data_IF_174335127795
#
_entry.id   IF_174335127795
#
_cell.length_a   1.000
_cell.length_b   1.000
_cell.length_c   1.000
_cell.angle_alpha   90.00
_cell.angle_beta   90.00
_cell.angle_gamma   90.00
#
_symmetry.space_group_name_H-M   'P 1'
#
loop_
_entity.id
_entity.type
_entity.pdbx_description
1 polymer ?
#
# COMPACT_ATOMS: atom_id res chain seq x y z
N UNK A 1 -28.10 -5.48 9.93
CA UNK A 1 -27.36 -5.27 9.16
C UNK A 1 -25.94 -4.94 9.79
N UNK A 2 -24.98 -5.99 9.74
CA UNK A 2 -24.08 -5.88 10.52
C UNK A 2 -22.75 -5.40 9.95
N UNK A 3 -22.02 -4.25 10.32
CA UNK A 3 -20.70 -3.64 10.22
C UNK A 3 -19.41 -4.58 10.26
N UNK A 4 -19.31 -5.28 8.87
CA UNK A 4 -17.81 -6.11 9.60
C UNK A 4 -16.90 -6.32 8.46
N UNK A 5 -15.89 -5.35 7.98
CA UNK A 5 -15.20 -5.32 7.05
C UNK A 5 -13.85 -4.57 7.16
N UNK A 6 -12.96 -4.94 8.37
CA UNK A 6 -11.92 -4.40 8.61
C UNK A 6 -10.61 -5.40 7.90
N UNK A 7 -10.52 -6.40 7.86
CA UNK A 7 -9.56 -7.40 8.24
C UNK A 7 -8.38 -7.27 6.65
N UNK A 8 -8.69 -6.72 5.57
CA UNK A 8 -8.34 -6.58 4.20
C UNK A 8 -6.97 -5.75 4.06
N UNK A 9 -7.58 -4.45 5.09
CA UNK A 9 -6.72 -2.82 4.87
C UNK A 9 -5.16 -3.20 5.46
N UNK A 10 -4.64 -3.90 6.25
CA UNK A 10 -3.59 -3.97 6.37
C UNK A 10 -1.59 -3.97 5.24
N UNK A 11 -2.53 -5.09 4.31
CA UNK A 11 -1.05 -5.28 3.60
C UNK A 11 -0.79 -4.33 2.53
N UNK A 12 -2.23 -4.18 2.26
CA UNK A 12 -2.03 -2.98 0.89
C UNK A 12 -1.66 -1.23 0.83
N UNK A 13 -1.66 -1.27 2.26
CA UNK A 13 -1.27 0.11 2.91
C UNK A 13 0.01 -0.41 3.54
N UNK A 14 0.44 -1.69 4.04
CA UNK A 14 1.97 -1.52 4.05
C UNK A 14 2.79 -1.41 2.76
N UNK A 15 2.48 -1.99 1.59
CA UNK A 15 2.86 -1.27 0.17
C UNK A 15 2.82 -0.48 -0.42
N UNK A 16 1.59 0.77 0.03
CA UNK A 16 1.36 1.79 0.00
C UNK A 16 2.21 2.56 0.44
N UNK A 17 3.10 2.46 1.78
CA UNK A 17 3.74 3.25 2.64
C UNK A 17 5.55 3.22 1.74
N UNK A 18 5.38 2.12 1.30
CA UNK A 18 6.63 1.80 0.69
C UNK A 18 6.72 2.99 -0.77
N UNK A 19 5.65 2.30 -1.22
CA UNK A 19 5.27 3.43 -2.62
C UNK A 19 5.12 5.10 -2.45
N UNK A 20 4.70 5.00 -1.11
CA UNK A 20 4.53 6.90 -0.78
C UNK A 20 6.25 6.70 -0.56
N UNK A 21 7.15 6.67 0.01
CA UNK A 21 8.41 6.81 0.21
C UNK A 21 9.25 6.78 -1.37
N UNK A 22 8.95 5.68 -1.87
CA UNK A 22 9.81 6.09 -3.08
C UNK A 22 9.41 7.07 -3.90
N UNK A 23 7.88 7.66 -4.09
CA UNK A 23 7.35 8.62 -4.71
C UNK A 23 7.79 9.75 -4.08
N UNK A 24 7.80 10.04 -2.49
CA UNK A 24 8.28 11.23 -2.30
C UNK A 24 9.66 11.38 -2.85
N UNK A 25 10.69 10.21 -2.63
CA UNK A 25 12.55 10.36 -3.30
C UNK A 25 11.90 11.11 -4.99
N UNK A 26 11.01 10.41 -5.73
CA UNK A 26 10.79 10.42 -7.10
C UNK A 26 10.40 12.09 -7.64
N UNK A 27 9.65 11.85 -6.68
CA UNK A 27 9.39 13.79 -6.82
C UNK A 27 9.69 14.58 -6.69
N UNK A 28 10.59 14.65 -5.54
CA UNK A 28 12.05 15.58 -5.20
C UNK A 28 13.31 15.99 -5.80
N UNK A 29 13.15 14.76 -6.28
CA UNK A 29 14.53 14.54 -8.02
C UNK A 29 13.70 15.45 -9.04
N UNK A 30 12.64 15.17 -9.35
CA UNK A 30 12.21 16.27 -10.92
C UNK A 30 12.18 17.35 -10.36
N UNK A 31 12.80 18.27 -10.60
CA UNK A 31 12.69 19.48 -10.58
C UNK A 31 11.29 20.38 -11.34
N UNK A 32 9.92 20.72 -10.95
CA UNK A 32 9.24 21.60 -11.43
C UNK A 32 8.32 21.60 -10.30
N UNK A 33 8.61 22.99 -9.37
CA UNK A 33 7.72 23.52 -8.21
C UNK A 33 6.11 23.31 -8.46
N UNK A 34 5.48 22.42 -7.50
CA UNK A 34 3.86 22.67 -7.09
C UNK A 34 4.21 22.25 -5.48
N UNK A 35 4.51 22.89 -4.53
CA UNK A 35 4.49 23.17 -3.05
C UNK A 35 5.13 21.82 -2.51
N UNK A 36 6.51 21.77 -2.98
CA UNK A 36 7.56 20.47 -2.24
C UNK A 36 7.72 20.99 -0.98
N UNK A 37 7.84 22.48 -0.34
CA UNK A 37 8.30 22.41 0.57
C UNK A 37 7.43 22.16 1.97
N UNK A 38 5.73 22.25 1.79
CA UNK A 38 4.90 22.24 2.63
C UNK A 38 5.36 20.54 3.33
N UNK A 39 5.05 19.70 2.09
CA UNK A 39 5.08 18.25 2.57
C UNK A 39 6.07 17.73 3.15
N UNK A 40 7.36 18.11 2.39
CA UNK A 40 8.85 17.42 3.21
C UNK A 40 8.98 18.14 4.70
N UNK A 41 8.74 19.70 5.18
CA UNK A 41 8.56 19.78 6.46
C UNK A 41 7.80 19.19 6.98
N UNK A 42 6.09 18.95 6.77
CA UNK A 42 5.43 18.01 7.78
C UNK A 42 5.61 16.50 7.66
N UNK A 43 6.97 16.27 6.68
CA UNK A 43 6.88 14.66 6.93
C UNK A 43 8.60 14.57 7.94
N UNK A 44 9.08 15.56 7.85
CA UNK A 44 10.03 16.04 8.65
C UNK A 44 9.51 16.21 10.05
N UNK A 45 8.59 17.08 10.15
CA UNK A 45 7.70 17.47 11.65
C UNK A 45 7.35 16.14 12.03
N UNK A 46 6.63 15.26 11.67
CA UNK A 46 5.79 13.78 11.49
C UNK A 46 7.25 12.83 12.16
N UNK A 47 8.31 12.76 11.28
CA UNK A 47 9.74 12.03 11.68
C UNK A 47 10.06 11.97 13.11
N UNK A 48 10.20 13.85 13.09
CA UNK A 48 10.38 14.45 14.71
C UNK A 48 9.71 14.17 15.94
N UNK A 49 8.69 14.04 15.31
CA UNK A 49 7.67 13.74 16.94
C UNK A 49 7.28 12.12 16.72
N UNK A 50 7.56 11.38 15.90
CA UNK A 50 8.19 10.23 15.99
C UNK A 50 9.32 9.76 16.47
N UNK A 51 10.74 10.55 16.48
CA UNK A 51 11.84 10.54 17.37
C UNK A 51 11.71 10.51 18.79
N UNK A 52 11.08 11.63 18.87
CA UNK A 52 10.42 12.01 20.29
C UNK A 52 9.84 11.25 20.81
N UNK A 53 8.93 10.59 20.67
CA UNK A 53 7.88 9.59 21.38
C UNK A 53 8.85 8.57 21.77
N UNK A 54 9.77 7.69 20.61
CA UNK A 54 10.30 6.94 20.84
C UNK A 54 11.11 6.88 21.96
N UNK A 55 12.07 8.39 21.91
CA UNK A 55 13.00 8.35 23.18
C UNK A 55 12.07 8.41 24.12
N UNK A 56 10.81 9.12 24.64
CA UNK A 56 10.17 9.12 25.65
C UNK A 56 9.26 7.68 26.35
N UNK A 57 9.85 6.38 25.46
CA UNK A 57 9.35 5.14 25.91
C UNK A 57 10.72 4.15 26.61
N UNK A 58 12.10 4.68 26.23
CA UNK A 58 12.98 4.44 26.02
C UNK A 58 13.61 5.04 27.65
N UNK A 59 13.03 5.99 27.94
CA UNK A 59 13.10 6.72 29.12
C UNK A 59 11.98 6.32 29.95
N UNK A 60 11.08 5.68 30.13
CA UNK A 60 10.14 5.40 30.79
C UNK A 60 9.76 3.57 31.11
N UNK A 61 11.45 2.68 30.18
CA UNK A 61 11.81 1.51 30.84
C UNK A 61 12.04 1.39 31.98
N UNK A 62 12.45 2.15 32.76
CA UNK A 62 12.66 1.95 34.38
C UNK A 62 11.61 2.55 35.88
N UNK A 63 10.81 1.56 35.93
CA UNK A 63 10.26 1.39 37.12
C UNK A 63 9.44 2.66 37.71
N UNK A 64 8.36 1.82 37.31
CA UNK A 64 7.05 2.77 38.44
C UNK A 64 5.52 3.01 37.53
N UNK A 65 4.83 1.80 38.77
CA UNK A 65 3.34 2.11 38.27
C UNK A 65 2.60 3.64 38.04
N UNK A 66 2.17 3.87 36.74
CA UNK A 66 1.23 5.14 36.47
C UNK A 66 1.07 5.45 35.36
N UNK A 67 -0.45 5.39 35.20
CA UNK A 67 -1.55 5.69 34.05
C UNK A 67 -1.06 6.20 33.01
N UNK A 68 -1.15 6.16 31.87
CA UNK A 68 -0.38 6.64 30.61
C UNK A 68 -1.55 6.32 29.35
N UNK A 69 -2.39 7.21 29.27
CA UNK A 69 -2.96 7.42 28.12
C UNK A 69 -2.81 7.46 26.86
N UNK A 70 -1.48 7.14 26.27
CA UNK A 70 -0.88 6.86 25.60
C UNK A 70 -0.76 5.44 25.00
N UNK A 71 -1.09 4.55 26.44
CA UNK A 71 -0.66 2.61 26.07
C UNK A 71 -1.54 2.13 25.53
N UNK A 72 -3.27 2.58 25.98
CA UNK A 72 -4.43 2.05 25.35
C UNK A 72 -4.51 2.10 24.00
N UNK A 73 -4.28 2.84 23.00
CA UNK A 73 -4.42 2.50 21.95
C UNK A 73 -3.68 2.07 20.71
N UNK A 74 -2.62 1.94 21.48
CA UNK A 74 -1.87 1.21 20.09
C UNK A 74 -2.19 -0.66 20.48
N UNK A 75 -2.44 -1.04 22.15
CA UNK A 75 -2.61 -2.37 22.43
C UNK A 75 -4.19 -2.57 21.90
N UNK A 76 -5.01 -1.23 21.39
CA UNK A 76 -6.35 -1.84 21.26
C UNK A 76 -5.97 -1.87 19.46
N UNK A 77 -5.52 -1.24 18.86
CA UNK A 77 -4.97 -1.44 17.27
C UNK A 77 -4.54 -3.18 17.06
N UNK A 78 -3.36 -3.39 18.30
CA UNK A 78 -2.62 -4.39 18.00
C UNK A 78 -3.12 -6.18 18.21
N UNK A 79 -4.43 -5.86 19.26
CA UNK A 79 -4.94 -7.26 19.34
C UNK A 79 -4.52 -7.76 20.72
N UNK A 80 -3.22 -6.74 21.46
CA UNK A 80 -3.15 -7.05 22.81
C UNK A 80 -1.90 -7.30 23.15
N UNK A 81 -1.05 -7.45 24.41
CA UNK A 81 0.45 -8.06 24.54
C UNK A 81 0.66 -8.98 23.59
N UNK A 82 -0.31 -10.43 23.16
CA UNK A 82 0.70 -11.28 22.65
C UNK A 82 0.69 -11.03 21.31
N UNK A 83 0.41 -10.07 20.42
CA UNK A 83 0.12 -9.46 19.00
C UNK A 83 1.14 -8.26 19.15
N UNK A 84 1.56 -7.64 19.87
CA UNK A 84 2.80 -6.63 19.73
C UNK A 84 3.62 -7.15 20.03
N UNK A 85 4.36 -8.22 20.96
CA UNK A 85 5.04 -9.36 20.55
C UNK A 85 5.64 -10.13 19.40
N UNK A 86 4.65 -10.42 18.90
CA UNK A 86 4.72 -11.16 17.47
C UNK A 86 5.33 -9.47 16.67
N UNK A 87 4.89 -8.68 17.02
CA UNK A 87 5.10 -7.54 15.90
C UNK A 87 6.25 -6.76 16.19
N UNK A 88 7.38 -7.12 17.44
CA UNK A 88 8.08 -7.16 18.15
C UNK A 88 9.21 -7.51 17.47
N UNK A 89 8.93 -8.55 17.10
CA UNK A 89 9.91 -9.55 16.00
C UNK A 89 10.15 -9.55 14.63
N UNK A 90 9.17 -8.57 13.53
CA UNK A 90 9.13 -8.32 12.95
C UNK A 90 9.37 -7.15 12.19
N UNK A 91 9.17 -6.27 13.07
CA UNK A 91 9.67 -4.74 13.52
C UNK A 91 9.80 -3.78 14.33
N UNK A 92 11.27 -3.44 14.08
CA UNK A 92 12.36 -3.15 14.88
C UNK A 92 11.84 -1.85 15.85
N UNK A 93 10.35 -1.06 15.31
CA UNK A 93 9.57 -0.32 16.13
C UNK A 93 8.37 -0.59 15.61
N UNK A 94 7.59 -1.32 16.31
CA UNK A 94 6.14 -1.39 15.75
C UNK A 94 4.97 -0.44 16.07
N UNK A 95 5.45 0.54 17.37
CA UNK A 95 4.66 2.25 17.59
C UNK A 95 5.09 2.38 16.67
N UNK A 96 6.39 2.87 16.76
CA UNK A 96 6.50 4.14 15.01
C UNK A 96 6.30 3.57 13.93
N UNK A 97 6.02 2.04 13.44
CA UNK A 97 5.28 1.65 12.04
C UNK A 97 4.20 2.18 12.31
N UNK A 98 3.34 2.13 13.39
CA UNK A 98 1.75 2.03 13.71
C UNK A 98 1.56 3.48 13.48
N UNK A 99 2.10 4.58 13.77
CA UNK A 99 1.93 5.97 13.82
C UNK A 99 2.10 6.43 12.38
N UNK A 100 3.19 5.60 11.89
CA UNK A 100 3.37 6.21 10.06
C UNK A 100 2.42 5.74 9.49
N UNK A 101 1.90 4.39 9.72
CA UNK A 101 0.94 3.93 9.09
C UNK A 101 -0.46 4.49 9.11
N UNK A 102 -1.06 4.85 10.59
CA UNK A 102 -1.94 5.67 10.66
C UNK A 102 -1.93 7.52 9.90
N UNK A 103 -0.71 7.85 9.70
CA UNK A 103 -0.87 9.29 8.62
C UNK A 103 -0.73 8.99 7.65
N UNK A 104 -0.07 7.62 7.38
CA UNK A 104 -0.22 7.88 5.85
C UNK A 104 -1.90 7.32 5.08
N UNK A 105 -2.29 6.80 6.05
CA UNK A 105 -3.93 6.61 5.62
C UNK A 105 -4.98 7.49 5.09
N UNK A 106 -3.98 8.78 6.27
CA UNK A 106 -4.83 9.90 6.50
C UNK A 106 -4.42 10.98 5.31
N UNK A 107 -3.22 10.40 5.28
CA UNK A 107 -2.60 11.80 4.46
C UNK A 107 -2.77 11.47 2.78
N UNK A 108 -1.80 10.36 2.32
CA UNK A 108 -1.34 9.80 1.49
C UNK A 108 -2.64 9.46 0.64
N UNK A 109 -2.60 10.03 -0.81
CA UNK A 109 -3.76 9.55 -1.94
C UNK A 109 -3.02 8.38 -2.74
N UNK A 110 -3.60 7.81 -3.30
CA UNK A 110 -3.72 7.28 -4.73
C UNK A 110 -4.80 8.00 -5.63
N UNK A 111 -4.40 8.19 -6.93
CA UNK A 111 -5.43 8.34 -7.92
C UNK A 111 -5.26 6.98 -8.46
N UNK A 112 -6.46 6.02 -9.03
CA UNK A 112 -6.17 5.32 -10.03
C UNK A 112 -7.03 4.97 -11.53
N UNK A 113 -6.33 5.34 -12.32
CA UNK A 113 -6.30 5.40 -13.61
C UNK A 113 -7.73 4.31 -14.21
N UNK A 114 -8.49 4.85 -14.75
CA UNK A 114 -10.42 4.46 -14.73
C UNK A 114 -10.46 3.91 -16.39
N UNK A 115 -9.22 4.20 -16.98
CA UNK A 115 -9.06 3.41 -18.62
C UNK A 115 -8.65 1.76 -18.46
N UNK A 116 -9.19 1.11 -19.02
CA UNK A 116 -9.40 -0.30 -19.40
C UNK A 116 -10.14 -1.10 -18.59
N UNK A 117 -10.48 -2.46 -19.41
CA UNK A 117 -11.38 -3.31 -18.80
C UNK A 117 -10.39 -4.43 -18.22
N UNK A 118 -11.25 -5.26 -17.25
CA UNK A 118 -10.58 -6.94 -17.14
C UNK A 118 -11.05 -7.45 -17.88
N UNK A 119 -10.30 -8.54 -18.19
CA UNK A 119 -9.52 -9.47 -17.30
C UNK A 119 -8.26 -9.07 -16.96
N UNK A 120 -8.02 -7.70 -18.19
CA UNK A 120 -6.08 -7.38 -17.88
C UNK A 120 -5.79 -6.25 -17.55
N UNK A 121 -7.31 -5.29 -17.77
CA UNK A 121 -6.55 -4.23 -16.26
C UNK A 121 -7.88 -4.26 -15.26
N UNK A 122 -7.67 -3.53 -13.99
CA UNK A 122 -8.72 -3.49 -13.18
C UNK A 122 -9.00 -4.58 -12.24
N UNK A 123 -8.84 -5.93 -12.52
CA UNK A 123 -8.56 -7.70 -12.14
C UNK A 123 -7.34 -8.24 -12.16
N UNK A 124 -7.25 -8.84 -10.87
CA UNK A 124 -5.45 -9.79 -11.23
C UNK A 124 -6.22 -10.96 -10.15
N UNK A 125 -5.43 -12.00 -10.27
CA UNK A 125 -5.49 -13.09 -9.84
C UNK A 125 -5.61 -12.86 -8.20
N UNK A 126 -6.39 -13.75 -7.42
CA UNK A 126 -6.57 -13.76 -6.19
C UNK A 126 -6.22 -14.73 -5.24
N UNK A 127 -5.96 -15.75 -6.11
CA UNK A 127 -4.73 -17.00 -5.51
C UNK A 127 -3.41 -17.67 -6.32
N UNK A 128 -2.85 -18.66 -5.86
CA UNK A 128 -1.54 -19.16 -5.74
C UNK A 128 -0.85 -17.87 -5.74
N UNK A 129 0.60 -18.31 -5.98
CA UNK A 129 1.65 -17.01 -5.93
C UNK A 129 1.48 -15.56 -6.47
N UNK A 130 0.52 -15.04 -7.35
CA UNK A 130 0.27 -13.94 -7.61
C UNK A 130 -0.85 -13.38 -6.98
N UNK A 131 -1.21 -13.75 -5.75
CA UNK A 131 -2.76 -13.15 -5.03
C UNK A 131 -2.40 -12.15 -4.72
N UNK A 132 -1.39 -11.60 -4.72
CA UNK A 132 -0.81 -10.28 -3.98
C UNK A 132 -1.25 -9.23 -5.16
N UNK A 133 -0.88 -9.50 -6.65
CA UNK A 133 -1.30 -8.45 -7.31
C UNK A 133 -2.83 -8.33 -7.60
N UNK A 134 -3.26 -9.44 -7.47
CA UNK A 134 -5.19 -9.29 -7.70
C UNK A 134 -5.76 -8.37 -6.42
N UNK A 135 -5.49 -8.84 -5.18
CA UNK A 135 -5.48 -8.54 -3.99
C UNK A 135 -5.47 -6.94 -3.46
N UNK A 136 -4.39 -6.25 -4.57
CA UNK A 136 -3.89 -5.14 -4.36
C UNK A 136 -4.83 -4.27 -5.04
N UNK A 137 -5.13 -4.63 -6.70
CA UNK A 137 -5.96 -4.35 -7.59
C UNK A 137 -7.00 -3.96 -6.60
N UNK A 138 -7.42 -4.96 -6.28
CA UNK A 138 -9.19 -4.95 -5.73
C UNK A 138 -9.59 -4.37 -4.52
N UNK A 139 -8.50 -4.50 -3.60
CA UNK A 139 -8.68 -3.56 -2.31
C UNK A 139 -8.40 -1.78 -2.78
N UNK A 140 -7.79 -1.45 -3.84
CA UNK A 140 -7.16 -0.19 -3.79
C UNK A 140 -8.97 0.21 -4.94
N UNK A 141 -9.06 -1.02 -5.23
CA UNK A 141 -10.77 -0.32 -6.21
C UNK A 141 -11.63 -0.03 -5.00
N UNK A 142 -12.01 -1.26 -3.98
CA UNK A 142 -12.74 -0.84 -3.28
C UNK A 142 -12.75 0.00 -1.91
N UNK A 143 -11.63 0.31 -1.88
CA UNK A 143 -10.99 1.47 -0.89
C UNK A 143 -11.62 3.02 -1.59
N UNK A 144 -13.06 2.88 -1.00
CA UNK A 144 -13.97 4.60 -1.11
C UNK A 144 -13.19 5.45 0.00
N UNK A 145 -13.43 6.58 -0.25
CA UNK A 145 -12.64 7.68 0.86
C UNK A 145 -13.65 7.59 1.73
N UNK A 146 -13.85 7.46 2.84
CA UNK A 146 -14.99 7.34 3.93
C UNK A 146 -15.32 8.89 3.95
N UNK A 147 -15.97 9.25 4.02
CA UNK A 147 -16.69 10.55 4.18
C UNK A 147 -16.10 11.93 4.86
N UNK A 148 -15.10 11.73 5.70
CA UNK A 148 -14.01 12.38 6.31
C UNK A 148 -12.93 12.37 6.03
N UNK A 149 -12.87 12.13 5.36
CA UNK A 149 -10.86 12.30 4.46
C UNK A 149 -10.32 11.17 4.76
N UNK A 150 -10.22 9.60 5.57
CA UNK A 150 -9.69 8.44 6.03
C UNK A 150 -9.33 7.75 4.21
N UNK A 151 -8.85 6.82 4.30
CA UNK A 151 -8.36 6.29 3.03
C UNK A 151 -7.57 6.33 2.33
N UNK A 152 -6.66 5.37 1.68
CA UNK A 152 -5.62 6.41 0.54
C UNK A 152 -5.79 6.30 -0.89
N UNK A 153 -7.47 5.67 -1.50
CA UNK A 153 -7.69 6.05 -3.05
C UNK A 153 -8.09 7.30 -2.59
N UNK A 154 -8.11 7.92 -4.04
CA UNK A 154 -8.80 9.51 -4.34
C UNK A 154 -9.22 9.65 -5.53
N UNK A 155 -10.50 10.00 -5.79
CA UNK A 155 -10.80 10.45 -7.03
C UNK A 155 -11.01 11.69 -7.96
N UNK A 156 -9.80 12.23 -7.33
CA UNK A 156 -9.70 13.57 -7.40
C UNK A 156 -8.36 13.63 -7.53
N UNK A 157 -7.75 13.87 -9.09
CA UNK A 157 -6.34 13.62 -9.42
C UNK A 157 -5.67 14.89 -9.03
N UNK A 158 -6.05 16.00 -8.68
CA UNK A 158 -5.48 16.99 -8.20
C UNK A 158 -4.91 16.78 -6.73
N UNK A 159 -5.66 16.20 -5.88
CA UNK A 159 -5.30 15.87 -3.94
C UNK A 159 -4.43 14.35 -4.53
N UNK A 160 -4.31 13.61 -5.26
CA UNK A 160 -2.86 12.09 -5.84
C UNK A 160 -1.35 12.62 -5.29
N UNK A 161 -1.03 11.64 -4.46
CA UNK A 161 0.48 11.72 -4.72
C UNK A 161 1.04 10.82 -5.23
N UNK A 162 0.39 9.81 -5.68
CA UNK A 162 1.03 8.91 -6.75
C UNK A 162 -0.28 8.48 -7.35
N UNK A 163 0.01 7.86 -8.42
CA UNK A 163 -1.09 7.56 -9.80
C UNK A 163 -1.20 5.86 -9.96
N UNK A 164 -1.49 5.37 -9.96
CA UNK A 164 -1.77 3.52 -9.74
C UNK A 164 -2.21 3.32 -11.73
N UNK A 165 -1.08 2.44 -11.87
CA UNK A 165 -1.60 2.05 -13.53
C UNK A 165 -2.02 0.28 -13.11
N UNK A 166 -3.60 -0.02 -13.19
CA UNK A 166 -4.08 -1.39 -12.90
C UNK A 166 -3.93 -2.35 -13.77
N UNK A 167 -2.46 -2.47 -14.05
CA UNK A 167 -2.25 -3.34 -15.44
C UNK A 167 -2.14 -4.68 -13.93
N UNK A 168 -2.68 -5.98 -14.67
CA UNK A 168 -2.29 -7.11 -13.95
C UNK A 168 -1.33 -7.66 -15.50
N UNK A 169 -0.04 -8.08 -14.80
CA UNK A 169 0.88 -8.85 -15.79
C UNK A 169 0.23 -10.29 -15.73
N UNK A 170 0.21 -11.00 -14.88
CA UNK A 170 -0.55 -12.30 -14.57
C UNK A 170 -1.62 -12.71 -15.58
N UNK A 171 -2.50 -11.48 -15.33
CA UNK A 171 -3.71 -12.24 -16.60
C UNK A 171 -2.96 -11.51 -17.48
N UNK A 172 -2.15 -10.84 -18.40
CA UNK A 172 -1.84 -10.21 -19.67
C UNK A 172 -1.11 -11.52 -19.90
N UNK A 173 -0.47 -12.38 -19.38
CA UNK A 173 0.27 -13.88 -19.67
C UNK A 173 -0.55 -15.00 -19.64
N UNK A 174 -1.60 -14.67 -18.49
CA UNK A 174 -2.95 -16.06 -19.39
C UNK A 174 -3.44 -15.73 -20.18
N UNK A 175 -4.59 -14.57 -20.66
CA UNK A 175 -5.10 -14.26 -21.87
C UNK A 175 -4.24 -13.95 -22.99
N UNK A 176 -3.03 -13.44 -22.92
CA UNK A 176 -2.91 -12.74 -24.48
C UNK A 176 -1.74 -13.80 -24.78
N UNK A 177 -0.44 -14.42 -23.83
CA UNK A 177 0.85 -15.18 -24.40
C UNK A 177 -0.36 -16.42 -24.73
N UNK A 178 0.95 -16.79 -25.74
CA UNK A 178 0.07 -18.23 -26.30
C UNK A 178 1.49 -18.90 -26.47
N UNK A 179 0.99 -20.54 -25.18
CA UNK A 179 2.06 -21.24 -25.41
C UNK A 179 2.41 -22.04 -26.69
N UNK A 180 3.00 -22.65 -27.21
CA UNK A 180 4.71 -22.63 -26.75
C UNK A 180 5.39 -21.66 -27.28
N UNK A 181 4.91 -20.22 -27.80
CA UNK A 181 5.60 -19.57 -28.87
C UNK A 181 6.64 -18.44 -28.55
N UNK A 182 7.37 -18.03 -27.36
CA UNK A 182 7.92 -17.61 -27.09
C UNK A 182 7.96 -16.47 -26.95
N UNK A 183 6.78 -15.64 -28.07
CA UNK A 183 6.52 -14.40 -27.89
C UNK A 183 6.24 -13.28 -26.77
N UNK A 184 6.95 -12.99 -26.00
CA UNK A 184 6.27 -11.80 -25.11
C UNK A 184 6.07 -10.46 -25.70
N UNK A 185 6.10 -10.28 -26.88
CA UNK A 185 6.07 -8.83 -27.33
C UNK A 185 4.53 -8.05 -27.22
N UNK A 186 3.44 -8.97 -27.41
CA UNK A 186 2.50 -8.46 -26.72
C UNK A 186 2.17 -7.92 -25.53
N UNK A 187 2.60 -8.61 -24.66
CA UNK A 187 2.68 -7.75 -23.12
C UNK A 187 3.07 -6.64 -23.17
N UNK A 188 4.33 -6.17 -24.13
CA UNK A 188 4.83 -4.83 -24.24
C UNK A 188 3.70 -4.02 -24.83
N UNK A 189 2.97 -3.94 -26.04
CA UNK A 189 2.32 -3.37 -26.42
C UNK A 189 1.16 -2.97 -26.14
N UNK A 190 0.39 -3.95 -25.10
CA UNK A 190 -0.46 -3.51 -24.16
C UNK A 190 -0.11 -2.42 -23.23
N UNK A 191 1.11 -2.65 -22.85
CA UNK A 191 1.54 -1.35 -21.71
C UNK A 191 1.84 -0.41 -22.49
N UNK A 192 2.52 -0.54 -23.64
CA UNK A 192 2.70 0.39 -24.06
C UNK A 192 1.30 1.67 -24.55
N UNK A 193 0.78 0.84 -25.66
CA UNK A 193 -0.74 1.17 -25.76
C UNK A 193 -1.60 1.61 -24.51
N UNK A 194 -1.58 1.12 -23.39
CA UNK A 194 -2.05 1.73 -22.14
C UNK A 194 -1.84 2.94 -21.77
N UNK A 195 -0.18 3.32 -21.54
CA UNK A 195 0.40 4.47 -20.90
C UNK A 195 -0.05 5.59 -21.86
N UNK A 196 0.05 5.08 -23.32
CA UNK A 196 -0.14 6.19 -24.08
C UNK A 196 -1.47 6.97 -24.51
N UNK A 197 -2.82 6.07 -23.93
CA UNK A 197 -4.07 6.46 -23.49
C UNK A 197 -3.87 7.84 -22.28
N UNK A 198 -3.23 6.68 -21.45
CA UNK A 198 -2.89 7.61 -20.08
C UNK A 198 -2.57 9.24 -20.21
N UNK A 199 -1.63 8.46 -20.55
CA UNK A 199 -0.17 10.63 -21.41
C UNK A 199 -1.62 11.11 -22.23
N UNK A 200 -2.18 10.54 -23.10
CA UNK A 200 -2.61 11.44 -24.05
C UNK A 200 -4.17 12.25 -23.11
N UNK A 201 -5.03 11.50 -22.40
CA UNK A 201 -6.22 11.63 -21.51
C UNK A 201 -5.60 12.75 -20.05
N UNK A 202 -4.96 12.62 -19.36
CA UNK A 202 -4.39 13.02 -18.27
C UNK A 202 -3.42 13.66 -18.30
N UNK A 203 -3.41 14.93 -17.72
CA UNK A 203 -2.06 15.70 -17.36
C UNK A 203 -0.87 15.54 -16.74
N UNK A 204 -1.25 14.40 -16.07
CA UNK A 204 -0.61 14.08 -14.93
C UNK A 204 0.70 13.16 -15.47
N UNK A 205 0.48 12.33 -16.37
CA UNK A 205 1.36 11.32 -16.71
C UNK A 205 2.57 12.20 -16.90
N UNK A 206 2.47 13.34 -18.09
CA UNK A 206 3.44 14.29 -19.14
C UNK A 206 3.94 15.38 -17.92
N UNK A 207 2.97 15.48 -16.73
CA UNK A 207 3.61 16.49 -15.81
C UNK A 207 5.44 15.53 -14.88
N UNK A 208 5.27 14.53 -14.71
CA UNK A 208 6.57 14.01 -14.05
C UNK A 208 7.17 13.09 -14.65
N UNK A 209 6.85 12.25 -16.69
CA UNK A 209 7.14 11.75 -17.11
C UNK A 209 7.58 9.96 -16.47
N UNK A 210 6.04 10.03 -15.84
CA UNK A 210 5.68 8.52 -15.22
C UNK A 210 6.42 8.63 -14.26
N UNK A 211 7.21 9.77 -13.14
CA UNK A 211 8.11 9.31 -11.83
C UNK A 211 7.26 9.33 -10.41
N UNK A 212 5.88 9.57 -10.57
CA UNK A 212 5.01 9.53 -9.40
C UNK A 212 3.96 8.35 -9.64
N UNK A 213 3.80 7.76 -10.81
CA UNK A 213 3.14 6.37 -11.07
C UNK A 213 3.96 5.27 -10.72
N UNK A 214 2.71 4.29 -10.73
CA UNK A 214 3.26 2.95 -10.17
C UNK A 214 2.81 2.20 -10.97
N UNK A 215 2.80 0.92 -10.77
CA UNK A 215 2.44 -0.46 -11.04
C UNK A 215 2.95 -1.70 -10.03
N UNK A 216 2.13 -2.55 -10.00
CA UNK A 216 2.39 -3.94 -9.49
C UNK A 216 2.38 -4.77 -10.11
N UNK A 217 3.62 -5.70 -10.05
CA UNK A 217 3.64 -6.89 -10.60
C UNK A 217 4.20 -8.24 -10.07
N UNK A 218 3.65 -9.27 -9.56
CA UNK A 218 3.98 -10.23 -9.19
C UNK A 218 4.26 -11.73 -10.19
N UNK A 219 4.09 -11.28 -11.33
CA UNK A 219 4.78 -12.53 -12.50
C UNK A 219 6.14 -11.93 -12.23
N UNK A 220 7.09 -12.59 -12.67
CA UNK A 220 8.51 -12.07 -13.20
C UNK A 220 8.94 -11.28 -14.59
N UNK A 221 7.68 -11.52 -15.71
CA UNK A 221 8.07 -10.96 -16.42
C UNK A 221 7.38 -9.26 -16.71
N UNK A 222 7.11 -9.18 -15.04
CA UNK A 222 6.63 -7.49 -14.49
C UNK A 222 7.97 -6.01 -15.11
N UNK A 223 9.44 -6.59 -14.98
CA UNK A 223 10.22 -5.75 -15.64
C UNK A 223 10.15 -6.24 -16.96
N UNK A 224 10.23 -7.26 -18.00
CA UNK A 224 9.86 -7.43 -18.95
C UNK A 224 8.64 -6.18 -19.78
N UNK A 225 7.51 -6.56 -19.14
CA UNK A 225 6.07 -6.12 -19.39
C UNK A 225 5.93 -4.47 -19.67
N UNK A 226 6.68 -3.83 -18.36
CA UNK A 226 7.28 -2.25 -18.15
C UNK A 226 8.31 -1.46 -19.15
N UNK A 227 9.22 -2.75 -20.00
CA UNK A 227 9.91 -2.11 -21.13
C UNK A 227 8.79 -1.32 -22.26
N UNK A 228 7.98 -2.23 -22.44
CA UNK A 228 6.65 -1.30 -23.47
C UNK A 228 6.77 0.13 -23.42
N UNK A 229 6.89 0.93 -22.49
CA UNK A 229 7.10 2.07 -22.03
C UNK A 229 8.40 2.64 -22.00
N UNK A 230 9.24 3.32 -21.99
CA UNK A 230 10.24 4.14 -21.75
C UNK A 230 10.77 4.47 -20.60
N UNK A 231 9.48 5.45 -19.88
CA UNK A 231 9.27 6.45 -18.96
C UNK A 231 8.78 5.24 -17.73
N UNK A 232 7.47 4.43 -18.42
CA UNK A 232 7.47 3.91 -16.84
C UNK A 232 8.69 2.68 -16.62
N UNK A 233 9.39 1.91 -17.68
CA UNK A 233 10.12 1.40 -17.12
C UNK A 233 11.40 2.21 -16.02
N UNK A 234 11.69 3.63 -17.03
CA UNK A 234 12.79 4.35 -15.94
C UNK A 234 12.58 4.69 -15.19
N UNK A 235 11.53 5.73 -15.11
CA UNK A 235 10.92 6.86 -13.90
C UNK A 235 9.94 6.28 -13.42
N UNK A 236 8.71 5.00 -13.28
CA UNK A 236 7.89 5.08 -12.54
C UNK A 236 8.02 3.61 -11.59
N UNK A 237 7.02 4.14 -10.56
CA UNK A 237 7.61 3.02 -9.57
C UNK A 237 7.28 1.86 -9.90
N UNK A 238 7.88 0.67 -9.62
CA UNK A 238 7.91 -0.84 -9.64
C UNK A 238 7.47 -1.64 -8.75
N UNK A 239 6.35 -1.80 -8.33
CA UNK A 239 6.20 -3.00 -6.90
C UNK A 239 6.47 -4.21 -7.47
N UNK A 240 7.55 -4.98 -7.63
CA UNK A 240 7.19 -6.32 -7.90
C UNK A 240 7.68 -7.06 -6.64
N UNK A 241 6.93 -8.50 -7.14
CA UNK A 241 7.27 -9.62 -5.84
C UNK A 241 8.39 -10.36 -6.32
N UNK A 242 8.95 -10.03 -7.65
CA UNK A 242 10.31 -10.58 -8.07
C UNK A 242 11.36 -9.61 -8.06
N UNK A 243 12.13 -9.31 -6.67
CA UNK A 243 12.89 -8.56 -6.19
C UNK A 243 14.97 -8.68 -7.09
N UNK A 244 14.76 -9.48 -8.41
CA UNK A 244 15.55 -10.16 -9.02
C UNK A 244 16.41 -9.14 -9.45
N UNK A 245 17.64 -8.51 -9.30
CA UNK A 245 18.79 -7.42 -10.01
C UNK A 245 18.79 -7.59 -11.53
N UNK A 246 19.13 -8.81 -11.78
CA UNK A 246 19.46 -10.04 -13.26
C UNK A 246 18.81 -9.84 -14.36
N UNK A 247 17.45 -10.03 -13.46
CA UNK A 247 16.23 -9.91 -14.43
C UNK A 247 14.69 -7.91 -14.59
N UNK A 248 16.08 -7.59 -14.07
CA UNK A 248 15.71 -5.82 -14.13
C UNK A 248 14.94 -5.06 -12.93
N UNK A 249 14.76 -5.71 -11.65
CA UNK A 249 14.72 -5.18 -10.27
C UNK A 249 15.77 -4.03 -10.19
N UNK A 250 15.55 -2.76 -9.94
CA UNK A 250 16.64 -1.71 -9.91
C UNK A 250 15.78 -1.50 -8.09
N UNK A 251 17.15 -1.64 -7.47
CA UNK A 251 17.09 -0.87 -5.83
C UNK A 251 16.90 0.12 -5.28
N UNK A 252 17.10 1.29 -6.11
CA UNK A 252 17.37 2.81 -6.34
C UNK A 252 16.04 3.42 -6.35
N UNK A 253 14.75 2.48 -7.31
CA UNK A 253 13.53 2.83 -7.40
C UNK A 253 12.77 1.88 -7.22
N UNK A 254 12.45 0.81 -7.44
CA UNK A 254 11.65 -0.62 -7.78
C UNK A 254 11.50 -0.97 -5.49
N UNK A 255 10.38 -1.47 -5.49
CA UNK A 255 9.81 -1.69 -4.34
C UNK A 255 9.32 -3.62 -4.33
N UNK A 256 10.10 -3.98 -3.59
CA UNK A 256 10.14 -5.29 -3.38
C UNK A 256 8.88 -5.77 -2.62
N UNK A 257 8.40 -6.25 -3.31
CA UNK A 257 6.66 -7.17 -2.36
C UNK A 257 7.16 -8.12 -2.09
N UNK A 258 6.65 -8.66 -0.84
CA UNK A 258 6.88 -10.25 -0.46
C UNK A 258 5.96 -11.10 -1.45
N UNK A 259 6.26 -11.99 -1.70
CA UNK A 259 5.31 -13.45 -2.82
C UNK A 259 4.59 -13.81 -1.52
N UNK A 260 2.89 -14.01 -1.23
CA UNK A 260 2.28 -14.59 -0.57
C UNK A 260 1.30 -15.72 -1.14
N UNK A 261 1.95 -16.94 -1.22
CA UNK A 261 1.20 -17.87 -1.74
C UNK A 261 -0.36 -18.39 -1.05
N UNK A 262 -1.52 -17.83 -1.81
CA UNK A 262 -3.29 -18.23 -0.64
C UNK A 262 -3.56 -19.35 -1.94
N UNK A 263 -3.34 -20.97 -1.21
CA UNK A 263 -3.94 -22.14 -2.38
C UNK A 263 -5.22 -21.49 -2.69
N UNK A 264 -5.90 -21.04 -1.39
CA UNK A 264 -7.40 -21.05 -1.91
C UNK A 264 -8.06 -19.64 -2.10
N UNK A 265 -7.33 -18.75 -2.20
CA UNK A 265 -7.50 -16.91 -2.28
C UNK A 265 -7.55 -16.59 -0.44
N UNK A 266 -7.96 -17.37 0.39
CA UNK A 266 -7.84 -16.68 1.95
C UNK A 266 -7.05 -15.65 2.23
N UNK A 267 -7.09 -15.11 2.72
CA UNK A 267 -5.95 -14.43 3.39
C UNK A 267 -5.75 -15.26 5.01
N UNK A 268 -4.42 -16.15 5.51
CA UNK A 268 -4.33 -16.31 7.20
C UNK A 268 -5.08 -14.96 7.80
N UNK A 269 -5.74 -15.56 9.23
CA UNK A 269 -6.48 -14.96 10.08
C UNK A 269 -5.27 -13.89 10.32
N UNK A 270 -3.73 -14.34 10.74
CA UNK A 270 -2.82 -13.45 11.18
C UNK A 270 -1.93 -12.50 10.19
N UNK A 271 -2.28 -12.35 9.18
CA UNK A 271 -2.25 -11.57 8.25
C UNK A 271 -3.25 -10.49 7.70
N UNK A 272 -4.60 -10.33 8.45
CA UNK A 272 -5.52 -9.67 8.70
C UNK A 272 -5.51 -8.79 9.89
N UNK A 273 -5.42 -7.66 9.59
CA UNK A 273 -5.49 -7.01 11.04
C UNK A 273 -6.30 -7.19 12.20
N UNK A 274 -5.85 -6.92 13.12
CA UNK A 274 -6.45 -7.27 14.59
C UNK A 274 -8.23 -6.50 14.02
N UNK A 275 -9.08 -7.68 14.64
CA UNK A 275 -10.58 -7.17 14.94
C UNK A 275 -10.43 -6.06 15.38
N UNK A 276 -11.35 -5.07 15.53
CA UNK A 276 -11.88 -3.84 16.13
C UNK A 276 -12.45 -4.46 17.58
N UNK A 277 -11.91 -4.43 18.67
CA UNK A 277 -12.70 -4.96 19.49
C UNK A 277 -14.30 -4.88 19.91
N UNK A 278 -15.10 -5.58 19.52
CA UNK A 278 -16.21 -5.40 19.89
C UNK A 278 -16.71 -4.49 21.36
N UNK A 279 -17.54 -3.43 21.15
CA UNK A 279 -17.84 -2.63 22.49
C UNK A 279 -18.56 -4.33 23.65
N UNK A 280 -17.41 -3.98 24.61
CA UNK A 280 -17.84 -4.82 25.36
C UNK A 280 -19.60 -4.46 26.14
N UNK A 281 -19.95 -5.89 26.03
CA UNK A 281 -21.74 -5.72 26.33
C UNK A 281 -21.52 -5.00 28.21
N UNK A 282 -21.72 -4.27 28.03
CA UNK A 282 -22.56 -3.22 29.09
C UNK A 282 -22.34 -4.77 30.26
N UNK A 283 -21.68 -4.22 31.40
CA UNK A 283 -21.78 -5.36 32.82
C UNK A 283 -23.12 -5.03 33.12
N UNK A 284 -23.96 -5.52 33.08
CA UNK A 284 -24.75 -5.74 33.75
C UNK A 284 -24.79 -5.36 35.51
N UNK A 285 -24.74 -3.85 35.94
CA UNK A 285 -24.73 -3.93 37.49
C UNK A 285 -25.67 -4.62 37.81
N UNK A 286 -25.75 -5.48 38.51
CA UNK A 286 -26.94 -6.30 39.41
C UNK A 286 -27.36 -4.86 40.27
N UNK A 287 -28.47 -4.98 40.92
CA UNK A 287 -28.39 -3.58 41.81
C UNK A 287 -28.32 -4.49 43.13
N UNK A 288 -27.74 -3.77 44.03
CA UNK A 288 -27.51 -4.26 45.86
C UNK A 288 -28.93 -4.31 45.92
N UNK A 289 -29.39 -5.07 46.87
CA UNK A 289 -30.54 -4.90 47.43
C UNK A 289 -29.88 -4.02 48.73
N UNK A 290 -30.78 -2.83 48.89
CA UNK A 290 -30.96 -2.28 50.34
C UNK A 290 -31.71 -2.50 51.32
N UNK A 291 -31.25 -3.44 52.36
CA UNK A 291 -32.31 -3.71 53.86
C UNK A 291 -33.74 -4.32 53.30
#
# INVERSE_FOLDING_TARGET
>A
MAPGEAPARSFVVVVLAVIALSAIVAVAGTKKALSTVDVEDELDAARAAIRRAARQHHRRGGGGEGGDVGSANWLRFYGGEADYDLLSRVYRNPAAFYRSYVEMERRFKVYVYEEGEPPILHEGPCKNIYTIEGRFIEQLELMSPPDDGGGVRTWDPTRAHAFFLPLSVSQMVKFVYRPPSQDRAPLRAIVADYVRVVAARHPFWNRSAGADHFMLSCHDWGPYASRGQPELYTNAIRALCNANTSEGFRPDKDVSIPEINLYDGDMPRELLAPATPTPAARAATRPFPIR
#
